data_IF_336144692302
#
_entry.id   IF_336144692302
#
_cell.length_a   1.000
_cell.length_b   1.000
_cell.length_c   1.000
_cell.angle_alpha   90.00
_cell.angle_beta   90.00
_cell.angle_gamma   90.00
#
_symmetry.space_group_name_H-M   'P 1'
#
loop_
_entity.id
_entity.type
_entity.pdbx_description
1 polymer ?
#
# COMPACT_ATOMS: atom_id res chain seq x y z
N UNK A 1 12.31 7.36 -2.03
CA UNK A 1 11.87 8.28 -3.27
C UNK A 1 10.36 7.89 -4.11
N UNK A 2 9.45 9.39 -4.25
CA UNK A 2 8.12 8.29 -5.09
C UNK A 2 8.42 7.80 -6.11
N UNK A 3 7.96 6.99 -6.18
CA UNK A 3 8.15 6.01 -7.68
C UNK A 3 6.53 6.14 -8.17
N UNK A 4 5.71 5.87 -7.91
CA UNK A 4 4.11 5.87 -8.60
C UNK A 4 3.15 6.06 -8.12
N UNK A 5 2.11 6.61 -8.15
CA UNK A 5 1.18 6.74 -7.38
C UNK A 5 -0.20 6.08 -7.71
N UNK A 6 -0.70 5.37 -7.25
CA UNK A 6 -2.62 5.23 -7.57
C UNK A 6 -3.67 5.72 -6.82
N UNK A 7 -4.64 6.33 -7.69
CA UNK A 7 -5.77 7.00 -6.76
C UNK A 7 -6.78 6.37 -6.99
N UNK A 8 -7.24 6.37 -5.59
CA UNK A 8 -8.82 5.99 -5.59
C UNK A 8 -9.63 7.39 -5.58
N UNK A 9 -10.76 7.21 -5.36
CA UNK A 9 -11.69 8.72 -4.76
C UNK A 9 -11.32 9.10 -3.71
N UNK A 10 -11.04 8.84 -3.06
CA UNK A 10 -10.55 9.74 -1.68
C UNK A 10 -9.09 9.88 -1.20
N UNK A 11 -8.40 8.60 -1.46
CA UNK A 11 -7.30 8.06 -1.08
C UNK A 11 -6.19 7.57 -2.57
N UNK A 12 -4.98 8.51 -2.18
CA UNK A 12 -3.74 8.02 -3.31
C UNK A 12 -3.18 7.30 -2.56
N UNK A 13 -2.41 6.11 -3.24
CA UNK A 13 -1.86 5.00 -2.78
C UNK A 13 -0.43 5.22 -3.33
N UNK A 14 0.66 5.41 -2.84
CA UNK A 14 1.66 6.23 -2.80
C UNK A 14 2.90 4.81 -2.93
N UNK A 15 3.55 4.73 -3.53
CA UNK A 15 4.64 3.25 -4.06
C UNK A 15 5.91 4.13 -4.13
N UNK A 16 7.14 4.19 -2.53
CA UNK A 16 8.14 4.66 -2.36
C UNK A 16 8.99 3.77 -2.31
N UNK A 17 10.11 4.49 -2.51
CA UNK A 17 11.75 3.24 -2.28
C UNK A 17 11.79 3.37 -0.71
N UNK A 18 11.85 2.34 0.20
CA UNK A 18 12.45 2.20 1.45
C UNK A 18 13.14 1.65 1.43
N UNK A 19 14.43 1.79 2.85
CA UNK A 19 15.68 0.39 2.56
C UNK A 19 15.69 -0.90 2.95
N UNK A 20 14.22 -1.02 3.50
CA UNK A 20 13.40 -2.94 3.12
C UNK A 20 13.37 -2.88 1.90
N UNK A 21 12.75 -2.44 1.02
CA UNK A 21 12.18 -2.94 0.01
C UNK A 21 10.94 -1.16 -0.90
N UNK A 22 9.90 -2.03 -1.42
CA UNK A 22 9.23 -0.65 -1.43
C UNK A 22 7.76 -0.70 -0.85
N UNK A 23 7.80 0.79 -0.27
CA UNK A 23 6.75 0.68 0.21
C UNK A 23 5.68 1.43 -0.32
N UNK A 24 4.21 0.91 0.18
CA UNK A 24 2.87 1.18 -0.41
C UNK A 24 2.62 2.19 1.07
N UNK A 25 1.90 3.40 0.95
CA UNK A 25 1.46 4.17 1.58
C UNK A 25 0.57 4.97 1.21
N UNK A 26 -0.70 4.97 2.16
CA UNK A 26 -1.84 5.95 1.93
C UNK A 26 -2.00 7.32 2.18
N UNK A 27 -2.14 8.25 1.30
CA UNK A 27 -2.24 9.67 1.48
C UNK A 27 -4.19 10.33 1.07
N UNK A 28 -4.44 10.86 1.94
CA UNK A 28 -6.02 11.30 2.07
C UNK A 28 -5.87 12.48 0.69
N UNK A 29 -6.46 12.58 -0.34
CA UNK A 29 -6.41 13.48 -1.64
C UNK A 29 -6.59 15.03 -0.69
N UNK A 30 -7.94 15.10 -0.03
CA UNK A 30 -8.86 16.35 0.58
C UNK A 30 -7.41 17.11 1.39
N UNK A 31 -7.07 16.14 2.74
CA UNK A 31 -5.86 17.04 3.08
C UNK A 31 -4.56 16.90 2.96
N UNK A 32 -4.13 15.94 1.96
CA UNK A 32 -2.92 15.39 1.85
C UNK A 32 -2.09 15.02 3.05
N UNK A 33 -3.03 14.33 4.17
CA UNK A 33 -1.52 13.62 5.37
C UNK A 33 -1.92 11.91 4.50
N UNK A 34 -0.68 11.69 5.23
CA UNK A 34 -0.67 10.15 4.90
C UNK A 34 -1.15 9.66 6.59
N UNK A 35 -1.97 8.26 6.18
CA UNK A 35 -2.08 7.35 7.34
C UNK A 35 -1.18 6.74 7.63
N UNK A 36 -1.24 6.97 9.30
CA UNK A 36 0.31 6.33 10.08
C UNK A 36 -0.25 4.90 10.08
N UNK A 37 -1.85 4.18 10.16
CA UNK A 37 -1.80 2.69 10.13
C UNK A 37 -2.08 2.20 8.53
N UNK A 38 -1.69 2.88 7.73
CA UNK A 38 -1.79 2.31 6.77
C UNK A 38 -0.33 1.97 6.06
N UNK A 39 0.39 1.01 6.02
CA UNK A 39 1.55 1.10 5.39
C UNK A 39 1.81 -0.32 5.01
N UNK A 40 2.42 -0.81 4.02
CA UNK A 40 2.95 -2.00 3.76
C UNK A 40 4.11 -2.13 2.82
N UNK A 41 5.00 -3.08 3.31
CA UNK A 41 6.32 -2.99 2.64
C UNK A 41 6.54 -4.11 1.57
N UNK A 42 6.56 -4.46 0.36
CA UNK A 42 6.73 -5.13 -0.71
C UNK A 42 8.59 -5.42 -0.95
N UNK A 43 8.91 -6.83 -0.83
CA UNK A 43 10.38 -6.74 -1.54
C UNK A 43 10.26 -6.57 -3.18
N UNK A 44 9.57 -6.78 -3.83
CA UNK A 44 9.68 -6.67 -5.66
C UNK A 44 8.86 -5.32 -5.74
N UNK A 45 9.24 -4.36 -6.13
CA UNK A 45 8.91 -3.28 -6.85
C UNK A 45 7.36 -3.80 -7.73
N UNK A 46 7.06 -5.24 -8.78
CA UNK A 46 6.03 -4.76 -9.24
C UNK A 46 4.71 -5.08 -8.56
N UNK A 47 5.06 -5.76 -7.52
CA UNK A 47 4.20 -6.65 -6.21
C UNK A 47 3.71 -5.10 -5.60
N UNK A 48 4.88 -4.21 -5.48
CA UNK A 48 4.17 -3.10 -4.68
C UNK A 48 3.34 -1.78 -5.84
N UNK A 49 3.20 -2.09 -6.67
CA UNK A 49 2.76 -1.25 -7.97
C UNK A 49 1.29 -1.93 -8.15
N UNK A 50 1.39 -3.42 -8.08
CA UNK A 50 -0.09 -3.94 -8.46
C UNK A 50 -0.85 -4.18 -7.36
N UNK A 51 -0.07 -3.74 -5.70
CA UNK A 51 -0.95 -3.55 -4.67
C UNK A 51 -1.90 -2.11 -4.60
N UNK A 52 -0.54 -1.57 -4.97
CA UNK A 52 -1.35 0.46 -4.93
C UNK A 52 -2.27 0.60 -6.29
N UNK A 53 -2.18 -0.34 -7.08
CA UNK A 53 -3.33 -0.58 -8.07
C UNK A 53 -4.69 -1.28 -7.96
N UNK A 54 -4.50 -2.33 -7.30
CA UNK A 54 -5.54 -3.21 -6.55
C UNK A 54 -6.40 -2.17 -5.55
N UNK A 55 -5.65 -1.70 -4.36
CA UNK A 55 -5.73 -0.72 -3.33
C UNK A 55 -7.30 0.21 -3.56
N UNK A 56 -6.65 1.02 -4.99
CA UNK A 56 -7.01 2.15 -5.44
C UNK A 56 -8.78 1.81 -6.36
N UNK A 57 -8.41 0.74 -6.77
CA UNK A 57 -9.35 -0.11 -7.36
C UNK A 57 -10.78 -0.20 -6.59
N UNK A 58 -10.04 -1.05 -4.77
CA UNK A 58 -10.88 -1.87 -4.28
C UNK A 58 -11.82 -0.50 -3.54
N UNK A 59 -11.15 1.11 -3.40
CA UNK A 59 -11.64 1.79 -2.66
C UNK A 59 -12.55 2.65 -3.43
N UNK A 60 -12.29 3.26 -5.22
CA UNK A 60 -13.12 3.39 -6.18
C UNK A 60 -14.62 2.46 -6.32
N UNK A 61 -14.42 1.15 -5.97
CA UNK A 61 -15.54 0.23 -6.01
C UNK A 61 -16.46 0.07 -4.66
N UNK A 62 -15.38 0.31 -3.59
CA UNK A 62 -16.45 0.97 -2.51
C UNK A 62 -16.91 2.16 -1.99
N UNK A 63 -16.51 3.13 -2.59
CA UNK A 63 -17.26 4.54 -2.96
C UNK A 63 -18.49 4.27 -3.73
N UNK A 64 -18.68 3.57 -4.75
CA UNK A 64 -19.39 3.64 -5.83
C UNK A 64 -20.55 2.73 -5.07
N UNK A 65 -20.14 1.58 -4.48
CA UNK A 65 -21.57 0.68 -3.47
C UNK A 65 -22.19 1.27 -2.34
N UNK A 66 -21.77 2.49 -1.45
CA UNK A 66 -21.65 3.59 -0.79
C UNK A 66 -22.57 4.72 -1.73
N UNK A 67 -22.50 4.44 -2.73
CA UNK A 67 -23.56 5.64 -3.59
C UNK A 67 -24.92 5.14 -4.30
N UNK A 68 -24.96 3.40 -4.01
CA UNK A 68 -25.44 2.93 -4.59
C UNK A 68 -25.50 3.02 -6.02
N UNK A 69 -24.36 3.48 -7.20
CA UNK A 69 -24.32 3.51 -8.31
C UNK A 69 -23.75 1.96 -8.38
N UNK A 70 -24.60 1.62 -9.94
CA UNK A 70 -23.90 0.27 -10.17
C UNK A 70 -23.13 0.80 -11.28
N UNK A 71 -22.00 0.25 -11.42
CA UNK A 71 -21.08 0.71 -12.23
C UNK A 71 -20.29 -0.90 -12.63
N UNK A 72 -20.43 -1.49 -14.09
CA UNK A 72 -20.03 -2.77 -14.22
C UNK A 72 -18.36 -2.75 -14.48
N UNK A 73 -18.13 -1.78 -14.60
CA UNK A 73 -16.63 -1.23 -15.59
C UNK A 73 -15.77 -1.26 -14.24
N UNK A 74 -16.16 -0.58 -13.00
CA UNK A 74 -15.59 -0.75 -11.52
C UNK A 74 -15.42 -1.66 -11.10
N UNK A 75 -16.71 -2.56 -10.95
CA UNK A 75 -16.32 -4.44 -10.46
C UNK A 75 -15.99 -4.98 -11.52
N UNK A 76 -15.03 -4.98 -12.80
CA UNK A 76 -14.70 -5.79 -13.46
C UNK A 76 -12.78 -5.26 -13.46
N UNK A 77 -12.76 -4.08 -12.96
CA UNK A 77 -11.59 -3.36 -12.78
C UNK A 77 -11.14 -4.18 -11.46
N UNK A 78 -11.80 -4.40 -10.49
CA UNK A 78 -11.68 -4.03 -9.07
C UNK A 78 -11.11 -5.74 -9.59
N UNK A 79 -12.06 -6.80 -9.54
CA UNK A 79 -11.76 -8.05 -9.61
C UNK A 79 -10.61 -8.72 -10.97
N UNK A 80 -10.05 -7.74 -11.91
CA UNK A 80 -8.88 -7.67 -12.67
C UNK A 80 -7.53 -7.33 -12.04
N UNK A 81 -8.14 -6.22 -11.03
CA UNK A 81 -6.33 -5.70 -10.29
C UNK A 81 -6.14 -6.97 -9.44
N UNK A 82 -7.28 -7.05 -8.61
CA UNK A 82 -7.47 -8.54 -7.35
C UNK A 82 -6.76 -9.36 -7.96
N UNK A 83 -6.80 -9.72 -8.94
CA UNK A 83 -6.55 -11.20 -10.12
C UNK A 83 -5.04 -10.57 -10.19
N UNK A 84 -4.85 -9.94 -10.30
CA UNK A 84 -3.31 -9.40 -11.18
C UNK A 84 -2.55 -9.65 -10.09
N UNK A 85 -2.90 -8.62 -8.66
CA UNK A 85 -2.29 -9.09 -7.58
C UNK A 85 -2.01 -10.34 -7.38
N UNK A 86 -2.61 -11.03 -7.00
CA UNK A 86 -2.73 -12.04 -6.27
C UNK A 86 -2.08 -13.06 -7.43
N UNK A 87 -1.86 -13.19 -8.49
CA UNK A 87 -1.05 -13.94 -9.44
C UNK A 87 0.38 -13.60 -9.58
N UNK A 88 0.26 -12.59 -9.02
CA UNK A 88 2.10 -11.96 -9.05
C UNK A 88 2.49 -11.94 -8.04
N UNK A 89 1.93 -11.70 -7.10
CA UNK A 89 2.53 -11.68 -5.47
C UNK A 89 2.90 -13.47 -5.51
N UNK A 90 1.71 -14.16 -5.39
CA UNK A 90 2.02 -15.84 -5.36
C UNK A 90 3.01 -16.42 -6.22
N UNK A 91 3.55 -15.66 -7.73
CA UNK A 91 4.91 -15.87 -8.43
C UNK A 91 6.12 -15.53 -8.38
N UNK A 92 6.12 -14.37 -7.40
CA UNK A 92 7.01 -13.12 -6.82
C UNK A 92 7.70 -13.85 -5.21
N UNK A 93 6.60 -14.67 -4.81
CA UNK A 93 6.64 -14.85 -3.33
C UNK A 93 6.65 -14.21 -2.67
N UNK A 94 6.01 -12.60 -2.33
CA UNK A 94 5.94 -11.01 -1.71
C UNK A 94 4.52 -10.93 -1.43
N UNK A 95 4.09 -11.25 -0.50
CA UNK A 95 2.89 -10.98 0.16
C UNK A 95 2.98 -9.76 0.84
N UNK A 96 3.99 -8.80 0.94
CA UNK A 96 4.11 -7.45 1.80
C UNK A 96 4.24 -8.26 3.43
N UNK A 97 4.51 -7.17 4.05
CA UNK A 97 4.88 -7.07 5.14
C UNK A 97 3.72 -5.74 5.99
N UNK A 98 3.11 -5.45 7.17
CA UNK A 98 2.58 -4.44 7.54
C UNK A 98 3.66 -3.45 7.83
N UNK A 99 3.94 -2.22 7.48
CA UNK A 99 5.27 -1.46 7.87
C UNK A 99 4.70 -0.93 9.31
N UNK A 100 3.85 -0.59 10.04
CA UNK A 100 3.49 -0.86 11.64
C UNK A 100 4.69 -1.23 11.87
N UNK A 101 4.66 -2.71 11.39
CA UNK A 101 5.53 -3.78 11.93
C UNK A 101 7.26 -3.03 12.08
N UNK A 102 7.27 -2.75 10.70
CA UNK A 102 9.02 -2.21 10.76
C UNK A 102 9.38 -0.79 11.26
N UNK A 103 8.37 0.34 11.75
CA UNK A 103 8.49 1.40 12.28
C UNK A 103 8.84 0.89 13.88
N UNK A 104 7.72 -0.19 14.32
CA UNK A 104 8.15 -0.67 15.58
C UNK A 104 9.37 -1.32 15.87
N UNK A 105 9.96 -2.32 14.78
CA UNK A 105 11.67 -2.52 15.02
C UNK A 105 12.66 -1.46 14.97
N UNK A 106 12.51 -0.62 13.98
CA UNK A 106 13.22 0.89 13.91
C UNK A 106 13.08 1.94 15.11
N UNK A 107 11.94 1.78 16.28
CA UNK A 107 12.14 2.33 17.01
C UNK A 107 12.74 1.45 18.23
N UNK A 108 12.94 -0.07 18.26
CA UNK A 108 13.55 -0.55 19.20
C UNK A 108 15.10 -0.38 18.72
N UNK A 109 15.41 -0.45 17.77
CA UNK A 109 16.77 -0.48 17.13
C UNK A 109 17.64 0.97 17.33
N UNK A 110 16.54 1.97 17.38
CA UNK A 110 17.40 3.05 17.93
C UNK A 110 17.38 3.07 19.80
N UNK A 111 16.62 2.24 20.20
CA UNK A 111 16.34 2.26 21.84
C UNK A 111 17.81 1.11 22.37
N UNK A 112 18.20 0.50 21.29
CA UNK A 112 19.36 0.03 21.56
C UNK A 112 20.62 0.53 21.29
N UNK A 113 20.71 1.65 20.50
CA UNK A 113 21.83 2.65 20.17
C UNK A 113 22.20 3.41 21.42
N UNK A 114 20.95 3.40 22.52
CA UNK A 114 21.23 4.18 23.51
C UNK A 114 22.08 3.87 24.64
N UNK A 115 22.06 2.57 24.82
CA UNK A 115 22.94 1.90 25.71
C UNK A 115 24.30 1.69 25.38
N UNK A 116 25.09 2.78 26.21
CA UNK A 116 26.69 2.77 25.94
C UNK A 116 26.69 2.21 27.34
N UNK A 117 27.19 0.98 27.47
CA UNK A 117 28.46 0.08 28.30
C UNK A 117 28.94 0.69 28.84
N UNK A 118 28.93 1.67 30.38
CA UNK A 118 30.06 2.35 30.50
C UNK A 118 30.57 1.46 31.47
#
# INVERSE_FOLDING_TARGET
MLLSASEGRHWRYEVCEHEDGYLVQMRDLTTGELDEDFSTIFRTMPVAFAYAEMSAAYERYAACELEQVQDEQIEFDVEATERHFIDLSDRLHDSGINGIVIQAWERESQRGTARLLH
#
